data_IF_207398849608
#
_entry.id   IF_207398849608
#
_cell.length_a   1.000
_cell.length_b   1.000
_cell.length_c   1.000
_cell.angle_alpha   90.00
_cell.angle_beta   90.00
_cell.angle_gamma   90.00
#
_symmetry.space_group_name_H-M   'P 1'
#
loop_
_entity.id
_entity.type
_entity.pdbx_description
1 polymer ?
#
# COMPACT_ATOMS: atom_id res chain seq x y z
N UNK A 1 -9.82 -7.29 6.44
CA UNK A 1 -9.56 -7.15 7.71
C UNK A 1 -9.55 -5.60 8.31
N UNK A 2 -8.71 -5.09 8.07
CA UNK A 2 -8.31 -3.65 8.62
C UNK A 2 -9.54 -2.74 8.31
N UNK A 3 -10.42 -2.90 7.26
CA UNK A 3 -11.57 -1.90 6.63
C UNK A 3 -12.69 -2.61 7.21
N UNK A 4 -12.87 -3.68 7.89
CA UNK A 4 -14.23 -4.33 8.31
C UNK A 4 -14.63 -5.25 7.55
N UNK A 5 -13.89 -5.53 6.48
CA UNK A 5 -14.24 -6.70 5.49
C UNK A 5 -13.83 -8.20 6.23
N UNK A 6 -14.21 -9.44 5.91
CA UNK A 6 -13.53 -10.94 6.00
C UNK A 6 -14.25 -11.52 7.36
N UNK A 7 -13.22 -12.52 7.74
CA UNK A 7 -14.28 -13.30 8.83
C UNK A 7 -14.54 -12.77 10.19
N UNK A 8 -15.65 -12.86 10.53
CA UNK A 8 -16.25 -12.39 12.02
C UNK A 8 -15.17 -12.64 13.38
N UNK A 9 -14.69 -13.73 13.00
CA UNK A 9 -13.87 -14.07 14.50
C UNK A 9 -12.63 -12.85 14.63
N UNK A 10 -11.96 -12.90 13.66
CA UNK A 10 -10.79 -11.97 13.03
C UNK A 10 -11.20 -10.56 13.25
N UNK A 11 -12.42 -10.26 13.01
CA UNK A 11 -13.17 -8.87 12.67
C UNK A 11 -13.29 -8.47 14.13
N UNK A 12 -13.89 -9.11 15.12
CA UNK A 12 -13.87 -9.11 16.76
C UNK A 12 -13.21 -8.89 17.72
N UNK A 13 -11.55 -9.35 17.19
CA UNK A 13 -10.78 -9.05 18.00
C UNK A 13 -10.06 -7.81 17.32
N UNK A 14 -10.22 -6.80 16.34
CA UNK A 14 -9.78 -5.85 15.84
C UNK A 14 -10.57 -4.89 16.96
N UNK A 15 -9.45 -3.92 17.57
CA UNK A 15 -10.13 -2.87 18.30
C UNK A 15 -10.72 -1.15 17.82
N UNK A 16 -10.48 -1.32 16.74
CA UNK A 16 -11.06 -1.01 15.63
C UNK A 16 -10.98 -1.50 14.46
N UNK A 17 -11.87 -0.60 12.97
CA UNK A 17 -11.73 -0.74 11.65
C UNK A 17 -10.96 0.74 11.13
N UNK A 18 -10.93 0.93 10.13
CA UNK A 18 -10.23 1.85 8.88
C UNK A 18 -10.62 2.46 7.77
N UNK A 19 -11.63 3.64 8.06
CA UNK A 19 -12.04 3.70 6.88
C UNK A 19 -11.65 3.68 5.38
N UNK A 20 -12.33 2.80 4.66
CA UNK A 20 -11.14 2.61 3.25
C UNK A 20 -10.80 3.54 2.55
N UNK A 21 -11.26 4.80 2.59
CA UNK A 21 -10.56 5.82 2.29
C UNK A 21 -9.89 6.51 2.76
N UNK A 22 -9.23 6.25 3.49
CA UNK A 22 -8.01 6.42 4.28
C UNK A 22 -6.90 5.21 3.99
N UNK A 23 -7.06 4.18 3.20
CA UNK A 23 -6.42 3.28 3.14
C UNK A 23 -6.35 3.40 1.15
N UNK A 24 -4.77 3.27 1.10
CA UNK A 24 -3.72 2.88 0.03
C UNK A 24 -3.47 1.56 -0.37
N UNK A 25 -3.45 0.90 -1.69
CA UNK A 25 -2.58 -0.20 -1.60
C UNK A 25 -1.24 0.60 -2.76
N UNK A 26 -0.11 0.33 -2.72
CA UNK A 26 0.87 1.02 -3.28
C UNK A 26 1.93 0.06 -3.33
N UNK A 27 1.87 0.37 -4.85
CA UNK A 27 3.22 -0.80 -5.42
C UNK A 27 2.24 -2.03 -6.05
N UNK A 28 1.38 -2.48 -6.02
CA UNK A 28 0.59 -3.88 -6.35
C UNK A 28 0.64 -3.86 -8.39
N UNK A 29 1.41 -4.55 -9.17
CA UNK A 29 1.54 -5.02 -9.63
C UNK A 29 0.94 -6.75 -9.98
N UNK A 30 0.44 -6.92 -9.38
CA UNK A 30 0.16 -9.02 -9.29
C UNK A 30 -1.30 -8.78 -8.52
N UNK A 31 -2.13 -9.25 -9.57
CA UNK A 31 -3.74 -9.14 -9.06
C UNK A 31 -3.99 -10.57 -9.01
N UNK A 32 -4.71 -11.15 -8.11
CA UNK A 32 -5.63 -12.34 -8.58
C UNK A 32 -7.01 -11.66 -9.27
N UNK A 33 -7.64 -11.96 -10.16
CA UNK A 33 -8.61 -11.59 -10.84
C UNK A 33 -10.27 -11.12 -10.25
N UNK A 34 -10.39 -11.64 -9.44
CA UNK A 34 -11.45 -11.66 -8.26
C UNK A 34 -11.34 -10.36 -7.87
N UNK A 35 -10.14 -9.84 -6.83
CA UNK A 35 -9.54 -9.18 -6.10
C UNK A 35 -10.06 -7.55 -6.81
N UNK A 36 -10.00 -7.14 -7.88
CA UNK A 36 -10.36 -6.45 -8.77
C UNK A 36 -11.29 -5.47 -7.91
N UNK A 37 -12.88 -5.70 -8.06
CA UNK A 37 -14.42 -5.61 -7.98
C UNK A 37 -14.29 -5.83 -6.45
N UNK A 38 -13.59 -6.04 -5.66
CA UNK A 38 -13.07 -5.32 -4.11
C UNK A 38 -12.37 -4.13 -4.00
N UNK A 39 -11.85 -3.91 -4.67
CA UNK A 39 -11.17 -2.66 -4.64
C UNK A 39 -11.84 -1.33 -4.92
N UNK A 40 -12.15 -1.63 -5.65
CA UNK A 40 -13.82 -0.52 -5.96
C UNK A 40 -14.96 -0.53 -5.47
N UNK A 41 -15.46 -1.77 -5.08
CA UNK A 41 -16.63 -1.85 -3.77
C UNK A 41 -16.47 -1.55 -2.77
N UNK A 42 -15.25 -1.54 -2.21
CA UNK A 42 -14.59 -1.44 -0.74
C UNK A 42 -14.09 -0.06 -0.56
N UNK A 43 -14.22 0.81 -1.99
CA UNK A 43 -13.69 2.32 -1.84
C UNK A 43 -11.93 2.62 -1.66
N UNK A 44 -11.32 1.14 -1.90
CA UNK A 44 -9.67 1.75 -2.08
C UNK A 44 -8.95 2.27 -2.85
N UNK A 45 -8.03 3.02 -2.45
CA UNK A 45 -7.38 3.78 -3.50
C UNK A 45 -6.14 3.17 -3.99
N UNK A 46 -5.66 2.93 -4.96
CA UNK A 46 -4.72 1.93 -5.85
C UNK A 46 -3.44 3.10 -6.31
N UNK A 47 -2.55 2.90 -6.03
CA UNK A 47 -0.84 3.12 -7.31
C UNK A 47 -0.31 2.33 -7.44
N UNK A 48 -0.08 2.11 -8.50
CA UNK A 48 0.21 1.24 -9.54
C UNK A 48 1.95 1.46 -9.38
N UNK A 49 2.91 0.79 -9.83
CA UNK A 49 4.39 1.10 -10.31
C UNK A 49 4.73 1.77 -11.34
N UNK A 50 3.64 2.21 -12.20
CA UNK A 50 3.70 3.12 -13.29
C UNK A 50 3.67 4.45 -13.25
N UNK A 51 2.81 4.41 -11.73
CA UNK A 51 2.14 6.00 -11.33
C UNK A 51 3.33 6.68 -10.30
N UNK A 52 4.33 5.49 -9.91
CA UNK A 52 4.82 5.64 -8.92
C UNK A 52 6.76 5.47 -9.18
N UNK A 53 6.91 5.17 -10.46
CA UNK A 53 8.44 4.89 -11.00
C UNK A 53 8.56 6.24 -11.09
N UNK A 54 8.05 7.15 -11.55
CA UNK A 54 9.04 8.58 -11.90
C UNK A 54 8.57 9.53 -10.69
N UNK A 55 7.96 9.83 -9.66
CA UNK A 55 7.57 10.67 -8.57
C UNK A 55 6.67 10.08 -7.60
N UNK A 56 6.19 10.07 -6.48
CA UNK A 56 4.97 9.73 -5.57
C UNK A 56 4.17 11.29 -5.17
N UNK A 57 3.86 12.16 -6.19
CA UNK A 57 3.04 13.33 -6.42
C UNK A 57 1.61 12.85 -6.22
N UNK A 58 1.18 12.07 -6.65
CA UNK A 58 -0.56 11.18 -6.99
C UNK A 58 -0.53 10.45 -5.32
N UNK A 59 0.45 10.04 -4.54
CA UNK A 59 0.54 9.33 -3.53
C UNK A 59 0.71 10.32 -2.19
N UNK A 60 1.41 11.60 -2.15
CA UNK A 60 1.28 12.85 -1.48
C UNK A 60 0.22 13.95 -1.49
N UNK A 61 -0.21 13.93 -2.45
CA UNK A 61 -1.24 15.03 -2.47
C UNK A 61 -2.69 13.90 -1.96
N UNK A 62 -2.81 12.77 -2.41
CA UNK A 62 -3.56 11.77 -1.86
C UNK A 62 -3.55 11.77 0.24
N UNK A 63 -2.50 11.42 -0.05
CA UNK A 63 -2.40 11.43 1.84
C UNK A 63 -2.41 12.70 2.14
N UNK A 64 -2.25 14.62 1.59
CA UNK A 64 -2.66 15.81 1.86
C UNK A 64 -4.62 15.60 1.56
N UNK A 65 -5.16 15.12 1.08
CA UNK A 65 -6.90 15.14 0.93
C UNK A 65 -7.39 14.21 1.74
N UNK A 66 -6.31 13.64 2.31
CA UNK A 66 -7.15 12.76 3.36
C UNK A 66 -7.04 13.59 4.70
N UNK A 67 -6.90 14.50 5.11
CA UNK A 67 -6.57 15.71 5.69
C UNK A 67 -5.76 14.96 7.16
N UNK A 68 -5.42 13.65 6.80
CA UNK A 68 -4.30 12.72 8.15
C UNK A 68 -2.98 13.76 8.27
N UNK A 69 -2.66 13.17 9.46
CA UNK A 69 -1.41 13.85 10.15
C UNK A 69 -0.38 12.84 10.60
N UNK A 70 -0.81 11.60 10.69
CA UNK A 70 0.16 10.19 10.65
C UNK A 70 -0.31 9.66 9.73
N UNK A 71 0.72 8.33 9.47
CA UNK A 71 0.72 7.47 8.67
C UNK A 71 0.97 6.08 9.24
N UNK A 72 0.92 4.87 8.93
CA UNK A 72 1.54 3.55 9.13
C UNK A 72 1.77 2.86 7.76
N UNK A 73 2.52 2.47 7.63
CA UNK A 73 3.49 2.01 6.65
C UNK A 73 3.50 0.45 6.63
N UNK A 74 2.87 -0.77 5.51
CA UNK A 74 3.13 -2.04 5.66
C UNK A 74 3.83 -2.51 4.41
N UNK A 75 5.11 -2.47 4.08
CA UNK A 75 6.03 -2.43 3.36
C UNK A 75 5.64 -4.42 2.76
N UNK A 76 5.03 -5.10 2.24
CA UNK A 76 5.60 -6.05 1.71
C UNK A 76 6.37 -6.23 0.98
N UNK A 77 7.39 -6.93 1.14
CA UNK A 77 8.74 -6.80 0.70
C UNK A 77 8.51 -7.66 -0.90
N UNK A 78 7.79 -8.30 -2.08
CA UNK A 78 7.44 -8.55 -2.86
C UNK A 78 6.80 -7.50 -3.98
N UNK A 79 6.61 -6.24 -3.44
CA UNK A 79 6.24 -4.81 -3.83
C UNK A 79 7.71 -4.54 -4.68
N UNK A 80 8.94 -5.22 -4.65
CA UNK A 80 9.67 -4.89 -5.18
C UNK A 80 9.75 -5.48 -6.28
N UNK A 81 10.43 -5.37 -7.47
CA UNK A 81 10.46 -5.94 -8.56
C UNK A 81 11.54 -6.98 -8.68
N UNK A 82 11.11 -8.34 -8.55
CA UNK A 82 12.02 -9.33 -8.61
C UNK A 82 12.76 -9.60 -9.48
N UNK A 83 12.80 -8.78 -11.15
CA UNK A 83 13.99 -8.34 -11.70
C UNK A 83 15.52 -7.96 -10.94
N UNK A 84 15.33 -7.20 -10.64
CA UNK A 84 16.23 -6.85 -9.22
C UNK A 84 16.57 -7.50 -7.98
N UNK A 85 15.79 -8.09 -7.49
CA UNK A 85 15.93 -8.73 -5.81
C UNK A 85 14.62 -9.48 -5.77
N UNK A 86 14.91 -10.81 -5.90
CA UNK A 86 13.85 -11.63 -5.76
C UNK A 86 13.64 -11.55 -4.22
N UNK A 87 12.78 -11.11 -3.65
CA UNK A 87 11.87 -11.16 -2.31
C UNK A 87 10.47 -11.71 -2.11
N UNK A 88 10.92 -12.47 -0.81
CA UNK A 88 9.40 -13.49 -0.58
C UNK A 88 8.99 -14.36 -1.02
N UNK A 89 7.62 -14.85 -1.35
CA UNK A 89 7.56 -15.88 -1.69
C UNK A 89 6.85 -16.14 -3.32
N UNK A 90 7.43 -16.29 -4.64
CA UNK A 90 6.85 -16.16 -5.67
C UNK A 90 7.41 -15.08 -5.96
N UNK A 91 8.47 -14.84 -6.77
CA UNK A 91 8.93 -13.64 -8.30
C UNK A 91 8.31 -13.34 -9.08
N UNK A 92 7.65 -11.94 -9.02
CA UNK A 92 6.50 -11.48 -9.53
C UNK A 92 7.25 -9.97 -10.52
N UNK A 93 7.67 -10.19 -11.44
CA UNK A 93 8.70 -9.07 -12.41
C UNK A 93 7.70 -7.55 -12.88
N UNK A 94 7.83 -6.56 -12.95
CA UNK A 94 7.49 -5.38 -12.81
C UNK A 94 7.34 -4.35 -11.54
N UNK A 95 7.59 -4.79 -10.44
CA UNK A 95 7.39 -4.17 -9.32
C UNK A 95 7.96 -2.84 -9.36
N UNK A 96 8.16 -1.93 -8.15
CA UNK A 96 9.10 -1.15 -7.89
C UNK A 96 10.78 -1.35 -7.70
N UNK A 97 11.80 -0.73 -7.93
CA UNK A 97 13.09 -0.66 -7.73
C UNK A 97 13.33 -0.40 -6.64
N UNK A 98 14.00 -1.20 -5.57
CA UNK A 98 14.98 -0.74 -4.35
C UNK A 98 14.55 0.92 -4.49
N UNK A 99 15.23 1.18 -5.22
CA UNK A 99 15.43 3.13 -5.25
C UNK A 99 14.67 3.24 -5.20
N UNK A 100 13.13 3.16 -6.56
CA UNK A 100 11.87 3.83 -6.15
C UNK A 100 11.24 3.73 -4.86
N UNK A 101 11.16 2.41 -4.29
CA UNK A 101 10.67 1.92 -2.92
C UNK A 101 11.00 3.20 -1.63
N UNK A 102 12.24 2.83 -1.72
CA UNK A 102 13.22 3.89 -0.72
C UNK A 102 12.37 5.45 -0.94
N UNK A 103 12.66 5.80 -2.42
CA UNK A 103 11.68 7.23 -2.98
C UNK A 103 10.51 7.67 -1.97
N UNK A 104 9.86 6.70 -2.29
CA UNK A 104 8.14 6.35 -1.73
C UNK A 104 8.34 6.87 -0.76
N UNK A 105 8.97 6.14 0.14
CA UNK A 105 9.15 5.91 1.70
C UNK A 105 9.38 7.28 1.97
N UNK A 106 10.55 7.97 1.55
CA UNK A 106 11.06 9.16 2.02
C UNK A 106 9.64 10.01 1.85
N UNK A 107 9.23 10.19 0.59
CA UNK A 107 8.60 11.18 0.15
C UNK A 107 6.96 10.88 1.26
N UNK A 108 6.76 9.66 1.39
CA UNK A 108 5.58 9.65 2.59
C UNK A 108 5.49 10.69 3.82
N UNK A 109 7.20 9.63 4.44
CA UNK A 109 7.48 10.36 5.52
C UNK A 109 7.72 11.89 5.56
N UNK A 110 8.04 13.04 4.70
CA UNK A 110 8.13 13.89 4.60
C UNK A 110 6.61 14.74 4.49
N UNK A 111 5.74 13.74 3.80
CA UNK A 111 4.38 14.47 3.92
C UNK A 111 3.23 14.45 5.29
N UNK A 112 3.88 13.25 5.96
CA UNK A 112 2.69 12.92 6.87
C UNK A 112 4.22 11.92 8.41
N UNK A 113 3.77 11.96 9.01
CA UNK A 113 3.75 11.55 10.70
C UNK A 113 4.04 9.37 10.45
N UNK A 114 5.28 9.22 9.81
CA UNK A 114 5.33 7.85 10.16
C UNK A 114 5.12 7.30 11.22
N UNK A 115 3.82 6.97 12.07
CA UNK A 115 3.64 6.37 13.26
C UNK A 115 4.13 5.02 13.71
N UNK A 116 4.09 4.09 12.49
CA UNK A 116 4.44 2.68 12.15
C UNK A 116 4.54 2.40 10.91
N UNK A 117 5.41 1.38 11.20
CA UNK A 117 6.15 0.22 9.95
C UNK A 117 6.02 -0.67 10.02
N UNK A 118 5.73 -2.10 9.43
CA UNK A 118 5.95 -3.27 9.06
C UNK A 118 6.24 -3.99 7.87
N UNK A 119 7.67 -4.49 8.13
CA UNK A 119 8.17 -5.29 6.97
C UNK A 119 8.10 -6.46 7.02
N UNK A 120 7.29 -7.12 6.03
CA UNK A 120 6.46 -8.35 5.73
C UNK A 120 7.64 -9.27 4.81
#
# INVERSE_FOLDING_TARGET
MITGHGDPEILDRLPAHVDPSRVALVGIHAWEDDAYAYVDQWGLTTFSPDQLRTDSSALTEWIAATGTSRVTVHLDVDTVDSDEVSLGLGPIPGGLTLGQVRRVLADVSAAADVVGMTVA
#
